data_IF_686199667071
#
_entry.id   IF_686199667071
#
_cell.length_a   1.000
_cell.length_b   1.000
_cell.length_c   1.000
_cell.angle_alpha   90.00
_cell.angle_beta   90.00
_cell.angle_gamma   90.00
#
_symmetry.space_group_name_H-M   'P 1'
#
loop_
_entity.id
_entity.type
_entity.pdbx_description
1 polymer ?
#
# COMPACT_ATOMS: atom_id res chain seq x y z
N UNK A 1 5.47 9.71 5.14
CA UNK A 1 5.15 10.23 3.09
C UNK A 1 3.61 10.89 3.33
N UNK A 2 3.68 12.24 2.35
CA UNK A 2 2.41 12.56 2.33
C UNK A 2 2.07 11.74 1.15
N UNK A 3 0.87 11.92 0.79
CA UNK A 3 -0.26 11.51 -0.16
C UNK A 3 0.05 11.60 -1.32
N UNK A 4 0.56 12.73 -1.86
CA UNK A 4 1.48 12.69 -3.26
C UNK A 4 2.17 12.16 -3.41
N UNK A 5 3.16 11.76 -2.24
CA UNK A 5 4.51 11.19 -2.58
C UNK A 5 4.44 9.49 -2.49
N UNK A 6 3.05 9.04 -1.85
CA UNK A 6 2.45 7.56 -1.92
C UNK A 6 2.20 7.36 -3.25
N UNK A 7 1.69 8.50 -3.77
CA UNK A 7 0.59 8.08 -5.09
C UNK A 7 1.56 8.08 -5.87
N UNK A 8 2.93 8.58 -6.23
CA UNK A 8 4.10 8.77 -7.15
C UNK A 8 4.87 7.54 -6.55
N UNK A 9 5.04 7.28 -5.50
CA UNK A 9 6.02 5.77 -5.35
C UNK A 9 4.36 4.48 -5.77
N UNK A 10 3.81 4.62 -5.57
CA UNK A 10 2.70 3.69 -6.07
C UNK A 10 2.70 3.37 -7.65
N UNK A 11 2.47 4.26 -8.42
CA UNK A 11 2.79 4.27 -9.50
C UNK A 11 4.19 3.48 -10.43
N UNK A 12 5.00 4.52 -9.65
CA UNK A 12 6.56 4.09 -10.10
C UNK A 12 6.80 2.23 -9.66
N UNK A 13 5.78 1.82 -8.84
CA UNK A 13 6.01 0.32 -8.96
C UNK A 13 4.81 -0.56 -9.14
N UNK A 14 4.35 -0.46 -10.50
CA UNK A 14 3.44 -1.13 -10.81
C UNK A 14 1.84 -0.54 -10.41
N UNK A 15 1.81 0.34 -9.46
CA UNK A 15 0.20 0.64 -8.90
C UNK A 15 -0.38 1.66 -8.87
N UNK A 16 -1.79 1.43 -9.29
CA UNK A 16 -2.55 2.33 -8.89
C UNK A 16 -3.30 2.79 -7.68
N UNK A 17 -2.94 4.47 -7.00
CA UNK A 17 -3.54 4.24 -6.14
C UNK A 17 -4.53 5.84 -5.55
N UNK A 18 -6.02 5.18 -5.25
CA UNK A 18 -7.21 6.43 -5.14
C UNK A 18 -7.27 7.19 -3.48
N UNK A 19 -7.52 8.45 -3.23
CA UNK A 19 -7.94 8.80 -2.33
C UNK A 19 -9.24 8.94 -2.49
N UNK A 20 -10.27 8.79 -1.45
CA UNK A 20 -11.56 8.75 -1.06
C UNK A 20 -11.92 9.70 0.28
N UNK A 21 -13.02 9.79 0.48
CA UNK A 21 -13.43 10.59 1.62
C UNK A 21 -12.63 10.39 2.83
N UNK A 22 -13.28 9.02 3.22
CA UNK A 22 -12.44 8.68 4.26
C UNK A 22 -11.45 7.03 4.61
N UNK A 23 -10.79 7.15 2.46
CA UNK A 23 -10.37 5.81 2.68
C UNK A 23 -9.24 6.16 1.84
N UNK A 24 -8.58 5.31 1.60
CA UNK A 24 -7.50 5.10 0.18
C UNK A 24 -7.36 3.71 -0.07
N UNK A 25 -7.67 3.48 -1.72
CA UNK A 25 -7.60 2.22 -2.20
C UNK A 25 -6.46 2.53 -3.26
N UNK A 26 -6.10 1.13 -3.40
CA UNK A 26 -4.66 0.27 -4.57
C UNK A 26 -5.22 -0.84 -5.28
N UNK A 27 -4.93 -0.97 -6.52
CA UNK A 27 -4.97 -1.64 -7.26
C UNK A 27 -3.74 -1.76 -7.86
N UNK A 28 -2.77 -3.13 -8.76
CA UNK A 28 -2.14 -3.39 -9.59
C UNK A 28 -2.63 -2.92 -10.74
N UNK A 29 -1.42 -2.55 -11.56
CA UNK A 29 -1.95 -1.84 -12.96
C UNK A 29 -1.97 -2.66 -13.91
N UNK A 30 -1.26 -4.01 -13.81
CA UNK A 30 -1.36 -5.43 -14.81
C UNK A 30 -2.61 -6.35 -14.27
N UNK A 31 -3.01 -6.09 -13.26
CA UNK A 31 -4.10 -7.39 -12.80
C UNK A 31 -4.71 -6.13 -11.82
N UNK A 32 -5.99 -5.62 -12.40
CA UNK A 32 -6.76 -4.83 -11.33
C UNK A 32 -7.80 -6.19 -10.54
N UNK A 33 -7.73 -7.16 -10.42
CA UNK A 33 -8.33 -8.12 -9.11
C UNK A 33 -7.43 -8.41 -7.96
N UNK A 34 -6.12 -7.68 -8.30
CA UNK A 34 -5.32 -7.37 -7.33
C UNK A 34 -5.51 -5.70 -6.77
N UNK A 35 -6.29 -5.63 -5.73
CA UNK A 35 -6.32 -4.11 -5.06
C UNK A 35 -6.72 -4.22 -3.48
N UNK A 36 -6.76 -3.48 -2.57
CA UNK A 36 -6.92 -3.20 -1.33
C UNK A 36 -7.23 -2.20 -0.87
N UNK A 37 -7.67 -1.78 0.29
CA UNK A 37 -8.41 -0.65 1.02
C UNK A 37 -7.74 -0.53 2.06
N UNK A 38 -7.24 0.62 2.45
CA UNK A 38 -6.55 1.14 4.26
C UNK A 38 -7.40 2.86 4.15
N UNK A 39 -7.56 2.21 5.65
CA UNK A 39 -7.41 3.77 6.79
C UNK A 39 -7.07 4.81 6.43
N UNK A 40 -5.73 4.69 6.27
CA UNK A 40 -4.59 5.87 6.15
C UNK A 40 -3.99 5.38 5.44
N UNK A 41 -3.10 6.73 4.82
CA UNK A 41 -1.51 7.13 3.69
C UNK A 41 -0.79 5.76 3.91
N UNK A 42 -0.07 6.03 5.16
CA UNK A 42 0.65 4.82 5.85
C UNK A 42 0.20 3.44 5.80
N UNK A 43 -1.10 2.89 5.64
CA UNK A 43 -1.29 1.92 5.77
C UNK A 43 -1.73 1.18 4.21
N UNK A 44 -1.49 2.01 3.31
CA UNK A 44 -1.76 1.63 2.10
C UNK A 44 -0.20 1.69 1.12
N UNK A 45 0.51 2.56 1.83
CA UNK A 45 2.40 2.39 1.30
C UNK A 45 2.45 0.62 1.99
N UNK A 46 2.17 0.56 3.06
CA UNK A 46 2.48 -0.68 3.77
C UNK A 46 1.85 -1.85 3.25
N UNK A 47 0.49 -1.65 2.89
CA UNK A 47 -0.09 -2.59 2.08
C UNK A 47 0.37 -3.36 0.64
N UNK A 48 0.74 -2.02 0.10
CA UNK A 48 1.27 -2.31 -1.30
C UNK A 48 2.89 -2.71 -1.29
N UNK A 49 3.74 -2.27 0.12
CA UNK A 49 5.18 -2.73 0.05
C UNK A 49 4.84 -4.55 0.70
N UNK A 50 4.16 -4.96 1.52
CA UNK A 50 3.61 -6.26 1.65
C UNK A 50 3.35 -7.33 -0.08
N UNK A 51 2.68 -6.66 -0.33
CA UNK A 51 2.21 -6.79 -1.98
C UNK A 51 3.30 -7.37 -2.77
N UNK A 52 4.38 -6.24 -2.98
CA UNK A 52 5.68 -6.32 -3.48
C UNK A 52 6.39 -6.72 -3.08
N UNK A 53 6.57 -7.24 -2.19
CA UNK A 53 7.49 -8.01 -1.46
C UNK A 53 7.06 -9.45 -0.90
N UNK A 54 5.48 -9.77 -1.23
CA UNK A 54 5.56 -11.13 -1.52
C UNK A 54 5.29 -11.53 0.15
N UNK A 55 4.84 -10.71 0.91
CA UNK A 55 4.92 -10.76 2.25
C UNK A 55 6.31 -11.60 3.05
N UNK A 56 7.18 -11.32 2.51
CA UNK A 56 8.23 -11.48 2.96
C UNK A 56 9.06 -11.31 4.15
N UNK A 57 8.07 -9.82 4.20
CA UNK A 57 8.74 -9.37 6.16
C UNK A 57 7.70 -9.23 7.03
N UNK A 58 6.68 -9.72 6.44
CA UNK A 58 5.32 -9.66 7.42
C UNK A 58 5.59 -9.40 9.02
N UNK A 59 6.43 -10.83 9.00
CA UNK A 59 7.23 -11.51 10.35
C UNK A 59 8.00 -10.50 11.41
N UNK A 60 8.88 -9.73 10.30
CA UNK A 60 9.85 -8.37 11.24
C UNK A 60 8.81 -7.31 11.27
N UNK A 61 7.78 -7.00 10.19
CA UNK A 61 6.81 -5.66 10.78
C UNK A 61 6.24 -6.00 12.13
N UNK A 62 5.82 -7.33 11.93
CA UNK A 62 4.81 -7.67 13.30
C UNK A 62 5.62 -7.48 15.04
N UNK A 63 6.85 -7.79 14.62
CA UNK A 63 7.14 -7.84 16.21
C UNK A 63 7.44 -6.79 16.67
N UNK A 64 7.73 -5.38 15.56
CA UNK A 64 8.34 -4.21 15.91
C UNK A 64 6.90 -3.11 15.56
N UNK A 65 5.72 -4.18 15.48
CA UNK A 65 4.41 -3.14 15.75
C UNK A 65 3.97 -3.04 17.18
N UNK A 66 4.26 -3.94 18.16
CA UNK A 66 4.01 -4.23 19.51
C UNK A 66 4.73 -3.80 20.38
N UNK A 67 6.06 -3.41 20.01
CA UNK A 67 7.60 -2.87 20.73
C UNK A 67 7.85 -1.59 20.90
#
# INVERSE_FOLDING_TARGET
MTWKEIKSWAKSHGYHALKHEDSYSWSKLEDESICGQAKSVSKLAFAIYNHMTNNKWVEYQEQYKNA
#
